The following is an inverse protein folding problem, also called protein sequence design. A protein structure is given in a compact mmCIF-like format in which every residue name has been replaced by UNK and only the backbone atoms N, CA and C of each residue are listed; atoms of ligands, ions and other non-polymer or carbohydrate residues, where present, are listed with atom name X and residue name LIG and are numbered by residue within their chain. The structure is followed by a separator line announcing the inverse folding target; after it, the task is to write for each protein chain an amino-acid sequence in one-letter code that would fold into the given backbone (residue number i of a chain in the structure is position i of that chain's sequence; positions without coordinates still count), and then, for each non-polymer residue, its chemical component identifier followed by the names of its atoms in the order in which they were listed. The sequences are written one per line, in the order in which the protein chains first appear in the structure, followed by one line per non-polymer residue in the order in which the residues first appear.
data_IF_517097835861
#
_entry.id   IF_517097835861
#
_cell.length_a   1.000
_cell.length_b   1.000
_cell.length_c   1.000
_cell.angle_alpha   90.00
_cell.angle_beta   90.00
_cell.angle_gamma   90.00
#
_symmetry.space_group_name_H-M   'P 1'
#
loop_
_entity.id
_entity.type
_entity.pdbx_description
1 polymer ?
#
# COMPACT_ATOMS: atom_id res chain seq x y z
N UNK A 1 23.26 4.37 7.57
CA UNK A 1 22.33 4.30 6.32
C UNK A 1 21.39 3.40 6.69
N UNK A 2 20.21 3.64 6.99
CA UNK A 2 19.38 2.59 7.45
C UNK A 2 18.54 2.66 5.84
N UNK A 3 18.44 1.39 4.81
CA UNK A 3 18.15 1.22 3.60
C UNK A 3 16.39 0.80 4.19
N UNK A 4 15.71 1.75 3.84
CA UNK A 4 13.92 1.35 4.21
C UNK A 4 13.49 0.79 3.41
N UNK A 5 14.21 0.61 1.84
CA UNK A 5 13.49 -0.33 1.12
C UNK A 5 14.62 -0.83 -0.29
N UNK A 6 14.30 -1.40 -0.88
CA UNK A 6 14.96 -2.07 -2.20
C UNK A 6 14.43 -2.57 -3.53
N UNK A 7 14.45 -1.59 -4.76
CA UNK A 7 13.97 -1.64 -5.72
C UNK A 7 14.67 -3.02 -6.74
N UNK A 8 14.34 -3.93 -7.41
CA UNK A 8 15.11 -5.27 -8.14
C UNK A 8 14.47 -5.26 -9.42
N UNK A 9 14.59 -6.29 -10.32
CA UNK A 9 14.44 -6.57 -11.26
C UNK A 9 13.60 -7.78 -10.97
N UNK A 10 12.38 -8.44 -10.94
CA UNK A 10 12.22 -9.87 -11.00
C UNK A 10 12.52 -11.02 -12.35
N UNK A 11 12.18 -12.24 -11.70
CA UNK A 11 12.69 -13.00 -12.52
C UNK A 11 11.61 -13.63 -13.68
N UNK A 12 10.43 -13.45 -13.50
CA UNK A 12 9.17 -13.26 -14.35
C UNK A 12 9.26 -12.01 -15.04
N UNK A 13 8.68 -12.43 -16.37
CA UNK A 13 8.09 -11.12 -17.27
C UNK A 13 6.98 -11.24 -17.54
N UNK A 14 6.70 -9.90 -18.13
CA UNK A 14 5.65 -9.54 -18.62
C UNK A 14 4.64 -10.04 -19.81
N UNK A 15 3.84 -10.10 -20.26
CA UNK A 15 2.48 -10.67 -20.78
C UNK A 15 4.00 -10.13 -22.44
N UNK A 16 4.28 -9.62 -22.54
CA UNK A 16 4.54 -8.98 -23.43
C UNK A 16 6.58 -9.61 -23.76
N UNK A 17 6.67 -10.28 -22.67
CA UNK A 17 8.53 -10.21 -22.50
C UNK A 17 8.84 -9.47 -22.02
N UNK A 18 8.70 -8.50 -21.50
CA UNK A 18 9.00 -7.16 -20.77
C UNK A 18 9.61 -7.74 -19.39
N UNK A 19 11.05 -7.10 -19.09
CA UNK A 19 11.26 -7.13 -17.45
C UNK A 19 10.35 -6.52 -16.58
N UNK A 20 9.59 -7.70 -15.46
CA UNK A 20 9.06 -6.25 -14.46
C UNK A 20 9.88 -6.63 -12.84
N UNK A 21 9.94 -5.63 -12.77
CA UNK A 21 10.12 -4.56 -11.63
C UNK A 21 9.60 -4.91 -10.11
N UNK A 22 9.98 -4.94 -9.33
CA UNK A 22 9.72 -5.05 -8.06
C UNK A 22 10.01 -4.51 -6.87
N UNK A 23 9.30 -3.71 -5.41
CA UNK A 23 10.13 -3.15 -4.73
C UNK A 23 9.79 -4.44 -2.79
N UNK A 24 10.84 -4.45 -2.27
CA UNK A 24 10.50 -4.21 -0.95
C UNK A 24 11.10 -3.72 0.16
N UNK A 25 10.78 -4.19 1.37
CA UNK A 25 10.71 -2.68 2.26
C UNK A 25 10.17 -3.11 3.98
N UNK A 26 11.11 -2.24 4.65
CA UNK A 26 10.93 -2.75 6.22
C UNK A 26 10.99 -1.65 7.12
N UNK A 27 10.19 -1.76 7.81
CA UNK A 27 9.60 -0.56 8.60
C UNK A 27 10.46 -0.42 9.85
N UNK A 28 10.18 -1.62 10.86
CA UNK A 28 10.44 -1.63 12.08
C UNK A 28 11.87 -2.42 12.44
N UNK A 29 12.61 -2.40 11.29
CA UNK A 29 14.19 -3.22 11.45
C UNK A 29 14.01 -4.83 11.26
N UNK A 30 15.32 -5.18 11.03
CA UNK A 30 15.64 -6.52 10.66
C UNK A 30 14.87 -7.67 10.33
N UNK A 31 14.10 -7.97 11.65
CA UNK A 31 13.35 -8.96 12.05
C UNK A 31 11.62 -8.63 12.10
N UNK A 32 11.65 -7.35 11.18
CA UNK A 32 10.34 -6.58 10.84
C UNK A 32 9.66 -7.72 9.38
N UNK A 33 8.24 -7.84 9.18
CA UNK A 33 7.94 -8.43 8.00
C UNK A 33 8.55 -7.49 6.71
N UNK A 34 8.81 -8.46 5.71
CA UNK A 34 9.30 -7.81 4.55
C UNK A 34 8.39 -7.71 3.45
N UNK A 35 7.14 -6.62 3.28
CA UNK A 35 6.07 -7.16 1.99
C UNK A 35 7.17 -6.80 0.74
N UNK A 36 6.58 -7.64 -0.51
CA UNK A 36 7.10 -7.35 -1.86
C UNK A 36 5.93 -7.09 -2.44
N UNK A 37 5.88 -5.91 -3.32
CA UNK A 37 5.43 -5.79 -4.38
C UNK A 37 5.88 -5.91 -6.06
N UNK A 38 5.65 -6.48 -6.95
CA UNK A 38 5.86 -6.25 -8.48
C UNK A 38 4.93 -6.52 -9.25
N UNK A 39 5.49 -6.39 -10.47
CA UNK A 39 4.42 -6.10 -11.70
C UNK A 39 4.78 -4.53 -12.27
N UNK A 40 5.35 -3.92 -11.88
CA UNK A 40 6.12 -3.00 -12.28
C UNK A 40 6.83 -2.97 -14.03
N UNK A 41 6.22 -1.82 -14.34
CA UNK A 41 6.90 -2.09 -16.07
C UNK A 41 8.23 -1.45 -16.06
N UNK A 42 8.64 0.07 -15.41
CA UNK A 42 10.11 0.14 -15.24
C UNK A 42 10.60 -0.16 -13.58
N UNK A 43 12.08 0.05 -13.64
CA UNK A 43 12.09 0.36 -12.08
C UNK A 43 11.95 1.54 -11.67
N UNK A 44 12.33 2.70 -12.16
CA UNK A 44 11.48 3.94 -12.08
C UNK A 44 10.15 4.16 -11.50
N UNK A 45 9.01 3.19 -11.87
CA UNK A 45 7.74 3.12 -11.16
C UNK A 45 7.92 2.20 -10.23
N UNK A 46 8.49 1.73 -10.04
CA UNK A 46 8.64 0.38 -8.88
C UNK A 46 9.61 1.84 -7.54
N UNK A 47 10.53 2.28 -7.83
CA UNK A 47 11.01 3.08 -6.90
C UNK A 47 9.84 4.30 -6.40
N UNK A 48 9.18 4.97 -7.52
CA UNK A 48 8.42 5.92 -6.71
C UNK A 48 7.59 5.27 -6.46
N UNK A 49 6.56 3.99 -6.47
CA UNK A 49 5.79 3.28 -5.53
C UNK A 49 6.65 3.23 -4.19
N UNK A 50 7.66 2.93 -4.00
CA UNK A 50 8.38 2.31 -2.77
C UNK A 50 8.19 3.61 -1.75
N UNK A 51 8.66 4.65 -2.52
CA UNK A 51 8.95 6.17 -1.41
C UNK A 51 7.23 6.67 -1.66
N UNK A 52 6.44 6.30 -2.14
CA UNK A 52 4.70 6.40 -1.41
C UNK A 52 4.63 5.76 -0.31
N UNK A 53 5.03 4.45 -0.41
CA UNK A 53 4.30 3.49 0.77
C UNK A 53 5.32 3.91 1.85
N UNK A 54 6.45 4.64 1.67
CA UNK A 54 7.77 4.46 3.13
C UNK A 54 7.00 6.06 3.34
N UNK A 55 6.84 7.17 2.72
CA UNK A 55 6.26 8.03 2.91
C UNK A 55 5.17 8.32 3.96
N UNK A 56 4.15 7.47 3.30
CA UNK A 56 2.99 6.88 4.23
C UNK A 56 3.43 6.45 5.97
N UNK A 57 4.13 5.38 5.51
CA UNK A 57 4.69 4.50 6.65
C UNK A 57 5.81 5.32 7.26
N UNK A 58 6.65 5.89 7.75
CA UNK A 58 7.42 6.46 7.90
C UNK A 58 7.22 7.17 9.80
N UNK A 59 8.34 6.83 10.24
CA UNK A 59 8.05 7.75 11.72
C UNK A 59 7.82 9.17 11.72
N UNK A 60 6.41 9.58 11.44
CA UNK A 60 5.74 10.79 11.61
C UNK A 60 4.49 10.74 10.04
N UNK A 61 4.81 9.58 9.91
CA UNK A 61 3.79 9.78 8.45
C UNK A 61 2.70 9.11 8.53
N UNK A 62 2.26 9.68 7.47
CA UNK A 62 0.33 8.96 6.88
C UNK A 62 -0.38 8.26 7.65
N UNK A 63 0.25 7.00 8.33
CA UNK A 63 -0.57 6.01 9.21
C UNK A 63 -1.20 6.70 10.51
N UNK A 64 -0.45 7.41 11.42
CA UNK A 64 -0.56 8.39 12.41
C UNK A 64 -1.46 9.50 11.98
N UNK A 65 -1.74 9.83 10.94
CA UNK A 65 -2.82 10.87 10.38
C UNK A 65 -3.63 10.98 9.15
N UNK A 66 -3.36 9.52 8.94
CA UNK A 66 -4.35 9.32 7.91
C UNK A 66 -5.79 8.57 8.64
N UNK A 67 -6.82 8.99 7.89
CA UNK A 67 -8.13 8.89 8.85
C UNK A 67 -8.31 6.82 8.00
N UNK A 68 -9.73 6.69 8.19
CA UNK A 68 -10.10 5.73 7.92
C UNK A 68 -10.83 5.73 6.65
N UNK A 69 -11.53 6.69 6.25
CA UNK A 69 -11.76 6.98 4.90
C UNK A 69 -10.63 6.55 3.96
N UNK A 70 -9.87 7.63 4.17
CA UNK A 70 -8.59 7.95 3.17
C UNK A 70 -8.11 7.01 3.17
N UNK A 71 -7.58 5.90 4.28
CA UNK A 71 -7.04 4.38 4.26
C UNK A 71 -7.85 3.78 3.54
N UNK A 72 -9.19 3.82 3.20
CA UNK A 72 -9.65 2.87 2.45
C UNK A 72 -10.17 3.32 0.92
N UNK A 73 -9.66 4.63 0.81
CA UNK A 73 -10.07 4.87 -1.09
C UNK A 73 -8.65 4.80 -1.31
N UNK A 74 -7.82 4.74 -0.44
CA UNK A 74 -6.30 4.22 -0.99
C UNK A 74 -6.35 2.91 -1.45
N UNK A 75 -6.79 2.71 -0.34
CA UNK A 75 -6.65 0.11 -0.87
C UNK A 75 -7.34 0.28 -2.28
N UNK A 76 -8.57 0.88 -2.33
CA UNK A 76 -9.24 0.99 -3.27
C UNK A 76 -8.98 1.20 -4.96
N UNK A 77 -7.92 2.21 -4.65
CA UNK A 77 -7.73 2.65 -6.12
C UNK A 77 -6.12 1.61 -6.13
N UNK A 78 -5.41 1.30 -5.17
CA UNK A 78 -4.16 0.57 -5.64
C UNK A 78 -4.41 -1.16 -5.88
N UNK A 79 -5.70 -1.31 -5.34
CA UNK A 79 -6.31 -2.68 -5.22
C UNK A 79 -6.56 -3.23 -6.29
N UNK A 80 -5.60 -4.15 -7.01
CA UNK A 80 -5.46 -4.61 -8.28
C UNK A 80 -6.60 -5.87 -8.41
N UNK A 81 -7.98 -5.45 -8.84
CA UNK A 81 -9.21 -6.07 -8.47
C UNK A 81 -10.13 -6.10 -9.74
N UNK A 82 -10.49 -6.77 -10.35
CA UNK A 82 -11.78 -6.78 -11.47
C UNK A 82 -13.13 -5.57 -11.06
N UNK A 83 -12.92 -4.63 -11.70
CA UNK A 83 -14.16 -4.04 -11.61
C UNK A 83 -15.19 -3.96 -10.67
N UNK A 84 -16.19 -5.00 -10.89
CA UNK A 84 -16.90 -5.60 -10.02
C UNK A 84 -16.49 -6.10 -8.70
N UNK A 85 -15.47 -6.21 -8.14
CA UNK A 85 -14.58 -6.64 -6.81
C UNK A 85 -14.49 -5.16 -6.05
N UNK A 86 -14.04 -4.18 -7.22
CA UNK A 86 -13.59 -3.21 -6.30
C UNK A 86 -15.07 -2.27 -5.99
N UNK A 87 -15.93 -1.79 -7.10
CA UNK A 87 -17.62 -1.94 -6.40
C UNK A 87 -17.98 -2.73 -5.30
N UNK A 88 -17.76 -4.14 -5.25
CA UNK A 88 -18.33 -4.62 -4.00
C UNK A 88 -17.32 -4.37 -2.38
N UNK A 89 -16.18 -4.01 -2.69
CA UNK A 89 -15.60 -3.81 -1.43
C UNK A 89 -15.95 -2.23 -1.14
N UNK A 90 -16.03 -1.67 -1.98
CA UNK A 90 -16.58 0.08 -1.95
C UNK A 90 -18.36 0.36 -1.19
N UNK A 91 -19.13 -0.97 -1.50
CA UNK A 91 -20.54 -1.19 -0.72
C UNK A 91 -20.36 -1.63 0.85
N UNK A 92 -19.46 -3.05 0.91
CA UNK A 92 -19.09 -3.50 1.92
C UNK A 92 -18.52 -2.57 2.96
N UNK A 93 -17.86 -1.60 2.56
CA UNK A 93 -16.79 -0.73 3.40
C UNK A 93 -17.67 0.44 3.61
N UNK A 94 -18.85 0.46 3.03
CA UNK A 94 -19.42 1.97 2.89
C UNK A 94 -19.72 2.78 4.06
N UNK A 95 -20.27 1.37 5.05
CA UNK A 95 -21.18 1.67 5.93
C UNK A 95 -20.01 1.70 7.31
N UNK A 96 -18.80 0.98 7.01
CA UNK A 96 -17.81 1.40 8.55
C UNK A 96 -17.48 2.59 8.15
N UNK A 97 -17.18 3.29 7.20
CA UNK A 97 -16.54 4.74 6.55
C UNK A 97 -17.39 5.85 6.65
N UNK A 98 -18.68 5.20 6.40
CA UNK A 98 -19.79 6.42 7.14
C UNK A 98 -19.80 7.09 8.64
N UNK A 99 -19.53 6.26 9.01
CA UNK A 99 -19.36 6.35 10.29
C UNK A 99 -18.21 6.59 11.47
N UNK A 100 -16.97 5.87 10.82
CA UNK A 100 -15.53 6.05 11.18
C UNK A 100 -14.79 6.73 10.36
N UNK A 101 -15.05 6.66 8.74
CA UNK A 101 -14.37 7.80 8.20
C UNK A 101 -13.56 8.65 8.69
N UNK A 102 -13.67 9.27 9.00
CA UNK A 102 -12.72 10.68 9.95
C UNK A 102 -12.32 10.21 10.88
N UNK A 103 -12.22 9.19 11.66
CA UNK A 103 -11.49 8.90 13.06
C UNK A 103 -10.00 8.68 11.72
N UNK A 104 -9.00 8.93 12.74
CA UNK A 104 -7.75 8.58 12.78
C UNK A 104 -7.27 6.93 12.87
N UNK A 105 -6.68 6.13 11.90
CA UNK A 105 -6.40 4.90 12.22
C UNK A 105 -5.69 4.84 13.58
N UNK A 106 -4.75 5.69 14.07
CA UNK A 106 -4.13 5.27 14.93
C UNK A 106 -4.90 5.13 16.39
N UNK A 107 -6.57 6.23 16.34
CA UNK A 107 -7.15 6.21 17.22
C UNK A 107 -8.43 5.34 17.19
N UNK A 108 -8.59 3.90 16.48
CA UNK A 108 -9.20 3.53 15.92
C UNK A 108 -9.18 2.37 17.71
N UNK A 109 -10.56 1.81 18.45
CA UNK A 109 -10.45 0.84 19.08
C UNK A 109 -11.24 -0.26 18.65
N UNK A 110 -11.19 -1.63 19.08
CA UNK A 110 -12.18 -2.47 19.20
C UNK A 110 -13.44 -1.90 19.40
N UNK A 111 -13.44 -1.52 20.33
CA UNK A 111 -14.75 -0.64 21.04
C UNK A 111 -16.02 0.25 19.79
N UNK A 112 -15.12 0.77 18.65
CA UNK A 112 -15.80 1.54 17.94
C UNK A 112 -16.92 0.61 17.05
#
# INVERSE_FOLDING_TARGET
MIQHGQVFKLETRGADGQPLWAYRYRLEGRSSERPQLGGFASRADAEKALRKVLDRLGPGGGRATITLGEFVDEYLEIHQAAPVTIAKLRWLLGKATSVLGEKRLAKLSPKD
#
